data_IF_852342758617
#
_entry.id   IF_852342758617
#
_cell.length_a   1.000
_cell.length_b   1.000
_cell.length_c   1.000
_cell.angle_alpha   90.00
_cell.angle_beta   90.00
_cell.angle_gamma   90.00
#
_symmetry.space_group_name_H-M   'P 1'
#
loop_
_entity.id
_entity.type
_entity.pdbx_description
1 polymer ?
#
# COMPACT_ATOMS: atom_id res chain seq x y z
N UNK A 1 -26.10 15.87 -23.86
CA UNK A 1 -24.93 15.30 -23.46
C UNK A 1 -25.29 13.73 -22.88
N UNK A 2 -24.95 12.88 -23.71
CA UNK A 2 -25.45 11.53 -23.55
C UNK A 2 -23.97 10.80 -22.80
N UNK A 3 -23.99 10.98 -21.74
CA UNK A 3 -23.09 9.69 -21.15
C UNK A 3 -22.81 8.92 -21.60
N UNK A 4 -21.22 8.76 -22.07
CA UNK A 4 -20.81 7.49 -22.55
C UNK A 4 -21.04 6.34 -21.07
N UNK A 5 -21.86 4.88 -21.71
CA UNK A 5 -21.94 4.22 -20.31
C UNK A 5 -20.56 3.40 -19.82
N UNK A 6 -20.20 3.41 -19.35
CA UNK A 6 -18.65 3.10 -19.30
C UNK A 6 -18.75 1.35 -20.03
N UNK A 7 -17.72 0.93 -20.98
CA UNK A 7 -17.21 -0.61 -21.30
C UNK A 7 -17.63 -1.52 -19.70
N UNK A 8 -18.04 -2.31 -19.58
CA UNK A 8 -17.98 -3.25 -18.07
C UNK A 8 -16.50 -3.59 -17.66
N UNK A 9 -15.94 -3.14 -16.63
CA UNK A 9 -14.76 -3.52 -16.71
C UNK A 9 -14.71 -4.85 -15.81
N UNK A 10 -13.58 -5.30 -16.38
CA UNK A 10 -13.35 -6.83 -16.44
C UNK A 10 -12.30 -7.10 -14.96
N UNK A 11 -13.53 -7.45 -13.53
CA UNK A 11 -12.92 -7.11 -12.37
C UNK A 11 -11.79 -7.98 -11.98
N UNK A 12 -12.11 -9.05 -12.86
CA UNK A 12 -10.64 -10.02 -12.46
C UNK A 12 -9.55 -9.64 -12.50
N UNK A 13 -9.44 -9.23 -14.19
CA UNK A 13 -7.91 -8.86 -14.51
C UNK A 13 -7.63 -7.67 -13.84
N UNK A 14 -8.28 -7.10 -13.89
CA UNK A 14 -8.54 -5.86 -12.08
C UNK A 14 -7.67 -6.02 -11.47
N UNK A 15 -8.46 -7.05 -10.48
CA UNK A 15 -7.52 -7.85 -9.41
C UNK A 15 -6.15 -8.68 -9.76
N UNK A 16 -6.55 -9.17 -10.60
CA UNK A 16 -4.99 -9.85 -10.93
C UNK A 16 -4.01 -8.72 -10.95
N UNK A 17 -3.95 -7.58 -12.12
CA UNK A 17 -3.09 -6.67 -12.02
C UNK A 17 -3.42 -5.65 -10.97
N UNK A 18 -3.87 -5.65 -9.67
CA UNK A 18 -4.06 -5.24 -8.48
C UNK A 18 -2.58 -5.48 -7.15
N UNK A 19 -3.16 -7.55 -7.92
CA UNK A 19 -2.24 -8.47 -6.90
C UNK A 19 -0.60 -8.48 -7.45
N UNK A 20 -0.91 -8.74 -9.22
CA UNK A 20 0.40 -7.92 -9.62
C UNK A 20 1.34 -6.78 -8.90
N UNK A 21 1.19 -6.41 -9.29
CA UNK A 21 1.90 -4.39 -8.40
C UNK A 21 2.07 -5.10 -6.81
N UNK A 22 0.82 -5.30 -6.05
CA UNK A 22 1.63 -5.61 -4.19
C UNK A 22 2.36 -6.69 -4.31
N UNK A 23 2.67 -7.63 -5.07
CA UNK A 23 3.83 -8.65 -5.62
C UNK A 23 4.79 -8.04 -5.62
N UNK A 24 5.65 -7.36 -6.80
CA UNK A 24 6.43 -6.37 -6.63
C UNK A 24 7.14 -5.87 -6.31
N UNK A 25 5.99 -5.26 -5.40
CA UNK A 25 6.65 -4.35 -4.02
C UNK A 25 6.96 -5.69 -2.99
N UNK A 26 6.45 -6.58 -2.53
CA UNK A 26 6.55 -7.23 -1.39
C UNK A 26 8.08 -8.20 -1.97
N UNK A 27 8.35 -8.32 -3.15
CA UNK A 27 9.48 -9.15 -3.49
C UNK A 27 10.59 -8.37 -4.36
N UNK A 28 10.05 -6.87 -4.55
CA UNK A 28 11.19 -5.92 -5.10
C UNK A 28 10.79 -4.41 -4.27
N UNK A 29 11.03 -4.27 -3.48
CA UNK A 29 11.04 -2.92 -2.62
C UNK A 29 11.28 -1.52 -3.15
N UNK A 30 12.30 -1.64 -3.76
CA UNK A 30 13.60 -1.02 -3.85
C UNK A 30 13.46 -0.88 -5.18
N UNK A 31 12.34 -1.15 -6.81
CA UNK A 31 12.31 -1.32 -7.57
C UNK A 31 11.45 0.05 -8.21
N UNK A 32 10.98 0.77 -9.19
CA UNK A 32 10.99 1.47 -9.38
C UNK A 32 9.31 1.56 -9.41
N UNK A 33 8.48 1.90 -8.46
CA UNK A 33 7.28 2.06 -8.54
C UNK A 33 6.61 3.54 -7.99
N UNK A 34 5.40 3.77 -8.93
CA UNK A 34 5.14 4.89 -9.04
C UNK A 34 4.49 5.79 -7.69
N UNK A 35 4.79 5.08 -6.64
CA UNK A 35 4.18 5.74 -5.43
C UNK A 35 5.34 5.49 -4.46
N UNK A 36 5.27 5.83 -3.38
CA UNK A 36 6.02 6.16 -2.12
C UNK A 36 6.23 4.92 -1.58
N UNK A 37 6.74 3.68 -1.01
CA UNK A 37 7.02 2.83 -0.37
C UNK A 37 8.23 2.64 1.25
N UNK A 38 7.91 1.83 1.68
CA UNK A 38 9.01 1.77 3.18
C UNK A 38 8.77 2.38 4.13
N UNK A 39 9.47 3.04 4.93
CA UNK A 39 9.75 3.98 5.97
C UNK A 39 8.97 5.32 5.19
N UNK A 40 9.72 6.19 4.11
CA UNK A 40 9.04 7.41 3.94
C UNK A 40 7.82 7.52 3.60
N UNK A 41 6.87 6.39 3.16
CA UNK A 41 5.63 6.09 2.56
C UNK A 41 5.14 5.93 4.08
N UNK A 42 5.37 5.47 5.44
CA UNK A 42 4.64 5.40 6.72
C UNK A 42 5.17 6.46 7.52
N UNK A 43 5.79 7.36 7.43
CA UNK A 43 5.94 8.69 8.04
C UNK A 43 5.27 9.64 6.98
N UNK A 44 4.55 9.76 6.27
CA UNK A 44 4.16 10.40 5.35
C UNK A 44 2.44 9.73 5.63
N UNK A 45 2.28 8.63 5.86
CA UNK A 45 1.00 8.18 6.79
C UNK A 45 0.65 8.36 8.17
N UNK A 46 1.83 9.08 8.51
CA UNK A 46 1.57 9.72 10.59
C UNK A 46 1.74 8.13 11.13
N UNK A 47 2.53 6.81 10.67
CA UNK A 47 2.53 5.69 11.60
C UNK A 47 3.39 6.35 13.03
N UNK A 48 2.99 5.92 14.51
CA UNK A 48 4.34 5.93 14.81
C UNK A 48 5.53 5.31 14.52
N UNK A 49 6.69 6.26 15.00
CA UNK A 49 7.95 5.99 14.44
C UNK A 49 8.34 4.25 15.46
N UNK A 50 7.48 3.83 16.64
CA UNK A 50 8.16 3.03 17.91
C UNK A 50 6.98 1.80 17.13
N UNK A 51 6.27 1.94 16.43
CA UNK A 51 5.44 0.65 15.77
C UNK A 51 6.23 0.05 14.31
N UNK A 52 6.92 1.00 13.23
CA UNK A 52 7.44 0.80 12.60
C UNK A 52 8.78 0.57 12.77
N UNK A 53 9.55 1.10 13.81
CA UNK A 53 10.36 0.55 14.41
C UNK A 53 11.01 -0.91 15.12
N UNK A 54 10.01 -1.69 15.26
CA UNK A 54 9.62 -3.05 16.13
C UNK A 54 9.18 -3.53 15.11
N UNK A 55 9.12 -3.84 13.60
CA UNK A 55 8.44 -4.88 12.91
C UNK A 55 9.97 -4.58 12.40
N UNK A 56 9.92 -5.97 10.84
CA UNK A 56 11.36 -6.55 10.47
C UNK A 56 11.14 -5.84 9.53
N UNK A 57 13.09 -5.27 9.27
CA UNK A 57 13.53 -4.43 7.78
C UNK A 57 12.79 -4.89 6.59
N UNK A 58 12.65 -5.70 5.95
CA UNK A 58 12.51 -6.48 5.22
C UNK A 58 10.34 -5.96 4.57
N UNK A 59 9.93 -6.20 5.77
CA UNK A 59 8.65 -5.79 5.99
C UNK A 59 8.14 -4.73 5.90
N UNK A 60 8.92 -3.59 6.67
CA UNK A 60 8.77 -2.23 6.73
C UNK A 60 8.88 -1.41 5.34
N UNK A 61 9.87 -2.36 4.55
CA UNK A 61 10.54 -1.64 2.89
C UNK A 61 9.74 -1.63 1.95
N UNK A 62 8.79 -3.30 2.45
CA UNK A 62 7.85 -4.02 1.48
C UNK A 62 6.81 -2.86 1.81
N UNK A 63 6.52 -2.09 2.64
CA UNK A 63 5.16 -1.37 2.35
C UNK A 63 4.83 -0.77 1.51
N UNK A 64 3.18 -0.82 1.29
CA UNK A 64 2.81 0.25 0.55
C UNK A 64 1.39 0.58 0.52
N UNK A 65 0.85 0.95 1.81
CA UNK A 65 -0.21 0.91 2.34
C UNK A 65 -1.06 2.60 1.99
N UNK A 66 -2.07 2.63 2.10
CA UNK A 66 -2.98 3.81 2.03
C UNK A 66 -3.57 5.00 2.97
N UNK A 67 -3.31 4.31 4.26
CA UNK A 67 -3.83 5.33 5.29
C UNK A 67 -3.30 4.55 6.55
N UNK A 68 -3.52 5.20 7.98
CA UNK A 68 -2.99 4.61 9.38
C UNK A 68 -3.98 4.61 9.94
N UNK A 69 -3.99 3.08 10.42
CA UNK A 69 -5.08 2.52 11.18
C UNK A 69 -5.36 3.33 12.67
N UNK A 70 -3.80 3.24 13.18
CA UNK A 70 -3.70 3.84 14.84
C UNK A 70 -3.91 5.24 14.66
N UNK A 71 -4.12 6.32 13.97
CA UNK A 71 -4.68 7.55 14.44
C UNK A 71 -5.96 7.54 14.40
N UNK A 72 -7.15 6.64 14.04
CA UNK A 72 -8.51 6.30 14.54
C UNK A 72 -8.58 6.12 16.18
N UNK A 73 -7.81 4.76 16.61
CA UNK A 73 -7.52 4.90 18.10
C UNK A 73 -6.64 3.41 18.34
N UNK A 74 -5.54 2.92 19.65
CA UNK A 74 -4.99 2.28 19.70
C UNK A 74 -5.73 0.54 19.21
N UNK A 75 -5.12 -0.05 18.62
CA UNK A 75 -5.56 -1.10 19.13
C UNK A 75 -5.27 -1.98 20.27
N UNK A 76 -6.44 -2.55 20.34
CA UNK A 76 -6.55 -3.65 21.93
C UNK A 76 -6.16 -5.19 21.15
N UNK A 77 -5.47 -5.58 22.12
CA UNK A 77 -5.75 -7.11 21.87
C UNK A 77 -7.08 -7.85 21.47
#
# INVERSE_FOLDING_TARGET
>A
MTAAGLAPIDTDALRAAVRGKYAAVATDPGGAHHFHTGRPLAGLLGYPPAIVDALPEEAVEAFAGVGNPFSLRPLTP
#
